data_IF_278748830517
#
_entry.id   IF_278748830517
#
_cell.length_a   1.000
_cell.length_b   1.000
_cell.length_c   1.000
_cell.angle_alpha   90.00
_cell.angle_beta   90.00
_cell.angle_gamma   90.00
#
_symmetry.space_group_name_H-M   'P 1'
#
loop_
_entity.id
_entity.type
_entity.pdbx_description
1 polymer ?
#
# COMPACT_ATOMS: atom_id res chain seq x y z
N UNK A 1 9.06 -10.66 29.15
CA UNK A 1 8.93 -10.95 28.02
C UNK A 1 10.58 -10.56 26.84
N UNK A 2 11.48 -11.60 26.94
CA UNK A 2 12.44 -11.22 26.64
C UNK A 2 12.80 -12.34 26.11
N UNK A 3 12.04 -12.75 25.10
CA UNK A 3 12.24 -13.58 23.83
C UNK A 3 11.91 -13.45 22.29
N UNK A 4 12.44 -13.96 21.28
CA UNK A 4 12.09 -13.51 19.88
C UNK A 4 10.83 -13.83 19.62
N UNK A 5 10.01 -12.98 19.09
CA UNK A 5 8.67 -13.03 18.61
C UNK A 5 9.14 -13.79 17.15
N UNK A 6 7.99 -14.64 16.15
CA UNK A 6 7.99 -14.89 14.86
C UNK A 6 6.92 -14.29 14.45
N UNK A 7 6.52 -13.31 13.61
CA UNK A 7 5.29 -12.66 12.83
C UNK A 7 5.47 -14.48 12.11
N UNK A 8 3.83 -14.68 11.11
CA UNK A 8 3.72 -15.70 10.29
C UNK A 8 2.79 -14.68 9.15
N UNK A 9 2.01 -13.71 9.72
CA UNK A 9 0.85 -12.68 8.75
C UNK A 9 0.45 -11.63 9.98
N UNK A 10 0.50 -10.26 9.28
CA UNK A 10 -0.27 -9.42 9.54
C UNK A 10 -1.10 -9.55 9.04
N UNK A 11 -2.45 -9.08 9.46
CA UNK A 11 -3.69 -8.73 8.90
C UNK A 11 -3.84 -7.20 9.40
N UNK A 12 -4.48 -6.23 8.39
CA UNK A 12 -4.88 -5.13 8.91
C UNK A 12 -6.48 -4.47 7.87
N UNK A 13 -7.13 -4.65 8.96
CA UNK A 13 -8.89 -3.74 8.18
C UNK A 13 -8.32 -2.05 7.78
N UNK A 14 -9.45 -1.31 7.04
CA UNK A 14 -9.40 0.15 6.90
C UNK A 14 -10.35 0.57 7.74
N UNK A 15 -10.61 1.14 8.48
CA UNK A 15 -11.72 1.85 9.40
C UNK A 15 -13.07 2.11 8.18
N UNK A 16 -14.01 1.52 8.68
CA UNK A 16 -15.38 1.47 7.68
C UNK A 16 -15.88 2.97 7.47
N UNK A 17 -15.72 3.38 8.83
CA UNK A 17 -16.30 4.85 9.20
C UNK A 17 -16.43 6.05 8.15
N UNK A 18 -15.49 5.80 7.60
CA UNK A 18 -14.94 6.65 6.05
C UNK A 18 -14.41 6.23 4.94
N UNK A 19 -15.48 5.15 3.75
CA UNK A 19 -15.19 3.97 3.51
C UNK A 19 -14.03 4.87 2.21
N UNK A 20 -14.95 6.31 1.99
CA UNK A 20 -13.83 7.36 0.65
C UNK A 20 -12.66 6.83 1.18
N UNK A 21 -11.71 6.84 2.61
CA UNK A 21 -10.58 7.30 2.79
C UNK A 21 -10.15 5.98 2.56
N UNK A 22 -8.54 5.92 2.14
CA UNK A 22 -7.73 5.01 2.37
C UNK A 22 -6.56 5.66 2.52
N UNK A 23 -5.47 4.68 3.05
CA UNK A 23 -3.90 4.90 3.79
C UNK A 23 -3.14 5.03 2.28
N UNK A 24 -3.15 6.29 1.95
CA UNK A 24 -2.15 6.36 0.75
C UNK A 24 -0.34 6.08 1.13
N UNK A 25 -0.24 6.36 2.10
CA UNK A 25 0.99 6.04 2.54
C UNK A 25 1.53 5.13 3.59
N UNK A 26 1.88 3.53 3.63
CA UNK A 26 1.62 2.88 4.69
C UNK A 26 3.32 2.15 4.37
N UNK A 27 3.62 1.99 5.43
CA UNK A 27 5.10 2.25 5.42
C UNK A 27 4.78 0.65 6.98
N UNK A 28 5.90 -0.27 6.78
CA UNK A 28 5.80 -1.62 7.77
C UNK A 28 6.79 -1.81 8.05
N UNK A 29 7.45 -1.62 9.35
CA UNK A 29 8.67 -2.39 9.78
C UNK A 29 8.88 -3.26 11.07
N UNK A 30 9.50 -4.19 10.60
CA UNK A 30 9.83 -5.36 11.39
C UNK A 30 11.24 -5.20 11.75
N UNK A 31 11.58 -4.89 13.15
CA UNK A 31 12.65 -5.00 13.79
C UNK A 31 13.25 -3.43 13.52
N UNK A 32 13.05 -2.24 12.95
CA UNK A 32 13.40 -1.23 12.71
C UNK A 32 13.79 -1.62 10.85
N UNK A 33 13.62 -2.95 10.33
CA UNK A 33 13.91 -2.76 8.86
C UNK A 33 12.63 -2.52 8.16
N UNK A 34 12.60 -1.57 7.27
CA UNK A 34 11.09 -1.74 5.90
C UNK A 34 11.15 -2.73 5.53
N UNK A 35 10.26 -3.67 5.44
CA UNK A 35 9.76 -4.50 4.74
C UNK A 35 8.56 -4.62 3.62
N UNK A 36 7.62 -3.60 4.05
CA UNK A 36 6.73 -3.01 2.93
C UNK A 36 6.67 -1.42 2.83
N UNK A 37 6.43 -0.64 1.86
CA UNK A 37 6.05 0.67 1.37
C UNK A 37 5.22 0.86 0.22
N UNK A 38 3.92 1.36 0.78
CA UNK A 38 2.74 1.21 -0.43
C UNK A 38 1.74 2.09 0.49
N UNK A 39 0.48 1.39 -0.45
CA UNK A 39 -1.05 1.78 0.33
C UNK A 39 -1.66 0.67 1.02
N UNK A 40 -2.78 1.13 1.87
CA UNK A 40 -3.66 0.37 2.25
C UNK A 40 -5.00 0.49 1.20
N UNK A 41 -5.50 -0.52 0.68
CA UNK A 41 -6.78 -0.19 0.46
C UNK A 41 -7.96 0.56 0.70
N UNK A 42 -8.61 1.26 0.20
CA UNK A 42 -10.25 1.63 1.09
C UNK A 42 -10.89 0.69 1.32
N UNK A 43 -11.32 0.50 2.81
CA UNK A 43 -12.98 -0.17 2.84
C UNK A 43 -13.56 -0.67 1.90
N UNK A 44 -14.41 -1.79 1.58
CA UNK A 44 -14.81 -1.84 0.45
C UNK A 44 -15.64 -2.59 0.65
N UNK A 45 -17.20 -2.21 1.69
CA UNK A 45 -18.47 -2.51 1.83
C UNK A 45 -18.85 -4.36 0.68
N UNK A 46 -18.21 -3.95 -0.65
CA UNK A 46 -18.90 -5.06 -1.18
C UNK A 46 -17.88 -6.65 -1.16
N UNK A 47 -16.74 -6.25 -0.19
CA UNK A 47 -16.05 -7.46 -0.17
C UNK A 47 -16.18 -8.01 1.38
N UNK A 48 -17.14 -7.09 1.73
CA UNK A 48 -17.81 -7.69 3.44
C UNK A 48 -17.21 -7.01 4.48
N UNK A 49 -17.65 -6.77 5.54
CA UNK A 49 -17.48 -6.11 6.84
C UNK A 49 -15.91 -6.38 7.49
N UNK A 50 -15.48 -7.66 6.80
CA UNK A 50 -14.26 -8.42 7.33
C UNK A 50 -13.17 -8.44 6.76
N UNK A 51 -13.40 -7.63 5.17
CA UNK A 51 -12.28 -7.45 4.39
C UNK A 51 -11.03 -6.96 5.03
N UNK A 52 -9.84 -7.79 4.83
CA UNK A 52 -8.58 -6.93 4.84
C UNK A 52 -7.73 -7.45 4.45
N UNK A 53 -6.58 -6.24 4.47
CA UNK A 53 -5.39 -6.57 3.58
C UNK A 53 -4.33 -7.24 4.13
N UNK A 54 -3.66 -8.52 3.95
CA UNK A 54 -2.23 -9.32 4.23
C UNK A 54 -1.47 -9.27 4.13
N UNK A 55 -0.62 -9.16 4.86
CA UNK A 55 1.09 -9.44 5.12
C UNK A 55 1.59 -10.75 5.10
N UNK A 56 1.73 -11.63 4.33
CA UNK A 56 2.93 -12.20 4.89
C UNK A 56 4.12 -12.83 5.02
N UNK A 57 4.53 -13.41 6.29
CA UNK A 57 5.93 -13.71 6.39
C UNK A 57 6.28 -14.73 6.88
N UNK A 58 5.57 -15.97 5.91
CA UNK A 58 5.47 -17.50 6.29
C UNK A 58 5.62 -17.93 4.99
N UNK A 59 6.35 -19.27 4.84
CA UNK A 59 6.39 -20.37 3.61
C UNK A 59 5.23 -21.22 4.05
N UNK A 60 4.50 -21.20 4.89
CA UNK A 60 3.32 -21.89 5.09
C UNK A 60 1.96 -22.09 3.84
N UNK A 61 2.19 -23.21 3.28
CA UNK A 61 1.48 -23.13 1.81
C UNK A 61 0.00 -22.98 2.21
N UNK A 62 -0.60 -23.66 3.40
CA UNK A 62 -1.85 -23.31 3.77
C UNK A 62 -2.43 -22.07 3.77
N UNK A 63 -1.71 -21.35 4.81
CA UNK A 63 -2.09 -19.76 5.07
C UNK A 63 -1.96 -18.90 3.54
N UNK A 64 -0.89 -19.46 3.20
CA UNK A 64 -0.08 -18.29 1.87
C UNK A 64 -1.59 -18.51 0.73
N UNK A 65 -2.48 -19.73 0.28
CA UNK A 65 -3.35 -20.06 -0.06
C UNK A 65 -4.84 -19.46 0.76
N UNK A 66 -4.85 -19.26 1.81
CA UNK A 66 -5.96 -18.75 2.53
C UNK A 66 -5.85 -17.41 2.56
N UNK A 67 -4.51 -16.58 2.52
CA UNK A 67 -4.69 -15.46 2.43
C UNK A 67 -5.17 -14.27 1.33
N UNK A 68 -4.54 -15.52 -0.26
CA UNK A 68 -4.25 -14.95 -1.00
C UNK A 68 -4.82 -13.65 -1.72
N UNK A 69 -6.02 -13.75 -1.48
CA UNK A 69 -6.98 -12.92 -1.88
C UNK A 69 -6.49 -11.56 -1.52
N UNK A 70 -6.59 -11.52 0.11
CA UNK A 70 -5.66 -10.32 0.40
C UNK A 70 -4.30 -9.99 0.89
N UNK A 71 -4.03 -10.60 -0.30
CA UNK A 71 -2.06 -9.70 -0.48
C UNK A 71 -2.49 -8.58 -0.92
N UNK A 72 -1.73 -7.35 -0.91
CA UNK A 72 -1.70 -6.54 -1.86
C UNK A 72 -1.15 -6.82 -3.46
N UNK A 73 -1.85 -6.58 -4.31
CA UNK A 73 -1.70 -7.00 -6.09
C UNK A 73 -1.09 -5.51 -5.86
N UNK A 74 0.33 -6.05 -6.49
CA UNK A 74 1.20 -5.50 -7.29
C UNK A 74 0.65 -4.48 -9.09
N UNK A 75 -0.13 -3.78 -8.53
CA UNK A 75 -1.11 -3.20 -9.96
C UNK A 75 -1.96 -2.39 -9.81
N UNK A 76 -2.21 -2.26 -8.10
CA UNK A 76 -3.26 -1.56 -7.87
C UNK A 76 -2.70 0.18 -7.41
N UNK A 77 -2.24 0.54 -8.53
CA UNK A 77 -1.65 1.63 -8.31
C UNK A 77 -2.49 2.86 -8.34
N UNK A 78 -2.45 3.87 -7.40
CA UNK A 78 -3.15 4.98 -7.03
C UNK A 78 -3.50 5.13 -8.34
N UNK A 79 -5.04 5.72 -8.32
CA UNK A 79 -5.35 6.95 -9.75
C UNK A 79 -4.33 7.71 -9.71
N UNK A 80 -3.86 8.20 -8.86
CA UNK A 80 -2.96 9.70 -8.96
C UNK A 80 -1.60 9.09 -9.33
N UNK A 81 -1.13 7.93 -10.11
CA UNK A 81 -0.09 7.47 -10.77
C UNK A 81 -0.13 8.17 -12.32
N UNK A 82 0.26 9.48 -12.05
CA UNK A 82 0.24 9.94 -13.66
C UNK A 82 0.99 9.28 -14.38
N UNK A 83 -0.08 8.46 -15.35
CA UNK A 83 0.67 8.41 -16.16
C UNK A 83 1.43 9.34 -17.69
N UNK A 84 2.65 9.32 -17.77
CA UNK A 84 2.85 10.18 -18.71
C UNK A 84 2.90 9.68 -20.63
N UNK A 85 2.25 10.57 -21.14
CA UNK A 85 1.95 9.85 -22.91
C UNK A 85 3.12 10.78 -22.82
N UNK A 86 4.28 10.40 -23.74
CA UNK A 86 5.47 11.27 -24.53
C UNK A 86 4.80 9.97 -26.10
N UNK A 87 4.44 10.96 -27.16
CA UNK A 87 4.12 10.28 -28.07
C UNK A 87 3.35 8.61 -28.40
N UNK A 88 2.24 8.67 -27.93
CA UNK A 88 1.57 7.68 -28.01
C UNK A 88 2.34 5.98 -27.02
N UNK A 89 2.94 6.55 -26.19
CA UNK A 89 3.68 5.80 -24.97
C UNK A 89 3.41 5.86 -23.77
N UNK A 90 2.96 4.81 -23.20
CA UNK A 90 2.48 4.83 -21.52
C UNK A 90 3.73 4.56 -20.64
N UNK A 91 4.28 5.69 -20.25
CA UNK A 91 5.71 5.40 -19.38
C UNK A 91 5.12 5.41 -18.05
N UNK A 92 5.11 4.59 -17.29
CA UNK A 92 5.14 4.59 -15.26
C UNK A 92 6.09 4.54 -14.69
N UNK A 93 6.41 6.05 -13.80
CA UNK A 93 7.15 6.04 -13.67
C UNK A 93 6.85 6.85 -12.18
N UNK A 94 7.44 7.03 -11.14
CA UNK A 94 7.41 6.93 -9.41
C UNK A 94 7.72 9.05 -9.27
N UNK A 95 6.75 9.08 -9.36
CA UNK A 95 6.60 10.87 -9.06
C UNK A 95 8.03 11.71 -8.34
N UNK A 96 8.34 10.70 -7.39
CA UNK A 96 8.98 10.83 -6.14
C UNK A 96 10.55 10.95 -6.73
N UNK A 97 11.00 10.40 -7.75
CA UNK A 97 12.53 9.90 -7.62
C UNK A 97 13.13 11.37 -8.09
N UNK A 98 12.43 12.45 -8.81
CA UNK A 98 13.08 14.01 -8.95
C UNK A 98 12.35 14.89 -7.92
N UNK A 99 11.60 14.94 -7.19
CA UNK A 99 11.16 15.65 -6.12
C UNK A 99 12.27 16.33 -4.96
N UNK A 100 13.36 15.10 -5.23
CA UNK A 100 14.53 15.24 -4.05
C UNK A 100 15.73 16.36 -4.52
N UNK A 101 15.84 16.51 -6.08
CA UNK A 101 16.62 17.25 -6.87
C UNK A 101 16.34 18.84 -7.01
N UNK A 102 15.04 19.18 -7.71
CA UNK A 102 14.62 20.14 -7.40
C UNK A 102 13.75 20.93 -6.25
N UNK A 103 14.39 22.21 -5.49
CA UNK A 103 14.30 22.17 -4.55
C UNK A 103 12.79 22.71 -4.06
N UNK A 104 12.45 23.55 -3.21
CA UNK A 104 10.96 23.82 -2.76
C UNK A 104 10.04 24.45 -3.81
N UNK A 105 8.95 23.33 -4.12
CA UNK A 105 7.75 24.00 -5.19
C UNK A 105 6.72 24.67 -4.97
N UNK A 106 6.58 25.66 -5.54
CA UNK A 106 5.60 26.73 -5.02
C UNK A 106 4.37 26.06 -5.10
N UNK A 107 3.13 26.27 -3.96
CA UNK A 107 2.18 25.87 -3.54
C UNK A 107 1.10 27.38 -4.48
N UNK A 108 0.47 26.26 -5.37
CA UNK A 108 -0.66 27.01 -5.75
C UNK A 108 -1.85 27.13 -5.09
N UNK A 109 -2.47 27.06 -3.79
CA UNK A 109 -3.48 27.55 -3.72
C UNK A 109 -4.20 28.66 -4.19
N UNK A 110 -5.49 28.41 -4.83
CA UNK A 110 -6.34 29.41 -5.32
C UNK A 110 -7.37 29.55 -4.30
N UNK A 111 -8.31 29.81 -4.09
CA UNK A 111 -9.72 29.74 -3.24
C UNK A 111 -10.59 28.84 -3.79
#
# INVERSE_FOLDING_TARGET
>A
LDRPIVLAALRVWNYAKTPERGAKEFHLYLDDNLVYAGTLGRYRASLGEDHHQTFLFTEEENLALLEREHVPRSGEADPAEVLYTNDNRVVKGKAERRAVELGPRPTTSVL
#
